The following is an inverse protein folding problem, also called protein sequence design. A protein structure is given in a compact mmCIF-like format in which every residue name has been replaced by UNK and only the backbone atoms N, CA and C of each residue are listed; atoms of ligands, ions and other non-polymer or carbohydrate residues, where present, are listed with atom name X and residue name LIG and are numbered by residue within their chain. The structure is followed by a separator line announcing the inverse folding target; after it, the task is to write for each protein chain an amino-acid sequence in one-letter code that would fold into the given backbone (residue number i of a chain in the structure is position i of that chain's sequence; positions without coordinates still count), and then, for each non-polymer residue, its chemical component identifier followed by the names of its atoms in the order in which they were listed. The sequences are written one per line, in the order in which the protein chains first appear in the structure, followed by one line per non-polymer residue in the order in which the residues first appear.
data_IF_721819315561
#
_entry.id   IF_721819315561
#
_cell.length_a   1.000
_cell.length_b   1.000
_cell.length_c   1.000
_cell.angle_alpha   90.00
_cell.angle_beta   90.00
_cell.angle_gamma   90.00
#
_symmetry.space_group_name_H-M   'P 1'
#
loop_
_entity.id
_entity.type
_entity.pdbx_description
1 polymer ?
#
# COMPACT_ATOMS: atom_id res chain seq x y z
N UNK A 1 72.06 20.42 -42.98
CA UNK A 1 72.20 21.61 -41.71
C UNK A 1 70.85 22.22 -42.81
N UNK A 2 69.33 22.45 -41.82
CA UNK A 2 68.73 21.43 -40.57
C UNK A 2 67.42 21.70 -41.27
N UNK A 3 66.30 20.70 -40.80
CA UNK A 3 65.00 20.75 -41.26
C UNK A 3 65.09 18.86 -40.26
N UNK A 4 65.22 19.22 -39.08
CA UNK A 4 64.84 17.88 -38.23
C UNK A 4 64.72 18.31 -36.91
N UNK A 5 63.57 18.86 -36.16
CA UNK A 5 63.33 19.69 -34.65
C UNK A 5 61.89 19.91 -34.78
N UNK A 6 60.62 19.40 -35.12
CA UNK A 6 59.41 19.96 -34.16
C UNK A 6 58.07 18.86 -34.90
N UNK A 7 58.08 17.66 -34.24
CA UNK A 7 57.23 16.54 -33.95
C UNK A 7 57.71 15.76 -33.02
N UNK A 8 58.17 16.02 -31.77
CA UNK A 8 58.27 15.64 -30.32
C UNK A 8 57.93 16.15 -29.65
N UNK A 9 56.95 17.01 -29.15
CA UNK A 9 56.35 17.81 -27.91
C UNK A 9 54.52 17.91 -27.70
N UNK A 10 53.73 17.00 -28.89
CA UNK A 10 52.43 16.56 -28.75
C UNK A 10 52.82 15.35 -28.19
N UNK A 11 52.98 14.55 -27.82
CA UNK A 11 53.14 13.20 -26.67
C UNK A 11 53.34 13.11 -25.23
N UNK A 12 53.37 14.50 -24.45
CA UNK A 12 53.32 13.81 -23.40
C UNK A 12 52.29 14.49 -22.43
N UNK A 13 50.91 14.80 -22.70
CA UNK A 13 50.34 15.72 -22.03
C UNK A 13 48.62 14.84 -22.09
N UNK A 14 48.72 13.88 -21.88
CA UNK A 14 47.25 12.70 -21.81
C UNK A 14 47.80 11.41 -21.18
N UNK A 15 48.74 11.15 -20.07
CA UNK A 15 48.56 10.50 -19.33
C UNK A 15 48.63 11.16 -18.16
N UNK A 16 48.08 11.78 -17.19
CA UNK A 16 47.89 11.83 -15.46
C UNK A 16 46.54 11.18 -15.72
N UNK A 17 46.50 10.11 -15.30
CA UNK A 17 45.35 9.15 -14.98
C UNK A 17 45.72 9.50 -13.35
N UNK A 18 44.70 10.37 -12.60
CA UNK A 18 45.36 10.73 -11.49
C UNK A 18 44.83 9.29 -10.59
N UNK A 19 45.64 8.17 -10.06
CA UNK A 19 45.27 6.92 -9.57
C UNK A 19 44.17 7.69 -8.62
N UNK A 20 43.51 7.57 -8.34
CA UNK A 20 41.92 7.24 -7.34
C UNK A 20 42.21 6.83 -6.43
N UNK A 21 42.56 6.88 -5.27
CA UNK A 21 42.95 6.17 -3.67
C UNK A 21 42.06 4.56 -4.08
N UNK A 22 42.65 3.27 -3.76
CA UNK A 22 42.00 2.53 -3.81
C UNK A 22 40.03 2.60 -2.54
N UNK A 23 39.57 2.00 -2.78
CA UNK A 23 37.94 2.51 -2.07
C UNK A 23 37.65 3.52 -1.94
N UNK A 24 37.24 4.52 -2.78
CA UNK A 24 36.61 5.85 -2.84
C UNK A 24 35.99 5.43 -3.52
N UNK A 25 34.60 5.94 -3.75
CA UNK A 25 33.29 6.21 -4.38
C UNK A 25 33.71 6.82 -5.66
N UNK A 26 33.21 7.25 -6.36
CA UNK A 26 33.09 8.26 -7.50
C UNK A 26 32.81 9.54 -7.22
N UNK A 27 31.85 9.59 -6.34
CA UNK A 27 31.18 10.70 -5.90
C UNK A 27 32.47 11.85 -5.27
N UNK A 28 33.23 11.13 -4.68
CA UNK A 28 33.91 11.86 -3.26
C UNK A 28 35.38 11.91 -4.03
N UNK A 29 35.63 11.40 -5.18
CA UNK A 29 36.83 11.40 -5.81
C UNK A 29 37.18 12.75 -5.63
N UNK A 30 36.66 13.88 -6.05
CA UNK A 30 36.67 15.27 -5.77
C UNK A 30 37.52 15.97 -4.79
N UNK A 31 37.57 14.96 -3.19
CA UNK A 31 38.57 15.21 -2.19
C UNK A 31 39.58 14.71 -2.25
N UNK A 32 40.15 13.72 -3.05
CA UNK A 32 41.51 13.10 -2.68
C UNK A 32 41.95 13.47 -4.17
N UNK A 33 42.70 14.96 -3.94
CA UNK A 33 43.58 15.45 -4.98
C UNK A 33 45.01 14.96 -4.47
N UNK A 34 45.84 14.18 -5.51
CA UNK A 34 47.31 13.96 -5.39
C UNK A 34 47.93 14.59 -4.71
N UNK A 35 49.21 14.50 -4.00
CA UNK A 35 50.29 15.52 -3.79
C UNK A 35 49.89 16.35 -3.31
N UNK A 36 48.23 16.60 -2.58
CA UNK A 36 48.57 17.69 -2.17
C UNK A 36 47.71 17.35 -0.83
N UNK A 37 47.95 17.94 0.60
CA UNK A 37 47.58 18.11 1.62
C UNK A 37 46.05 17.51 1.86
N UNK A 38 45.78 16.59 2.02
CA UNK A 38 44.72 15.68 2.87
C UNK A 38 43.99 16.34 3.67
N UNK A 39 42.52 16.92 3.63
CA UNK A 39 41.81 17.44 5.12
C UNK A 39 40.21 16.40 4.77
N UNK A 40 40.24 15.91 6.29
CA UNK A 40 39.59 14.95 6.28
C UNK A 40 37.90 15.59 6.29
N UNK A 41 37.01 14.82 6.03
CA UNK A 41 35.91 15.25 4.98
C UNK A 41 35.04 15.69 6.12
N UNK A 42 34.76 16.00 7.67
CA UNK A 42 34.97 16.24 8.74
C UNK A 42 35.57 17.52 9.30
N UNK A 43 36.68 17.64 8.82
CA UNK A 43 37.29 19.00 8.50
C UNK A 43 37.98 18.80 10.35
N UNK A 44 38.31 17.30 10.77
CA UNK A 44 39.21 17.26 12.22
C UNK A 44 40.36 17.32 12.02
N UNK A 45 41.41 16.93 10.73
CA UNK A 45 42.57 17.40 11.03
C UNK A 45 42.79 17.34 9.50
N UNK A 46 44.32 18.31 8.51
CA UNK A 46 45.19 17.94 7.57
C UNK A 46 46.12 17.80 7.93
N UNK A 47 46.44 16.54 6.76
CA UNK A 47 47.31 15.77 6.97
C UNK A 47 48.15 15.31 5.59
N UNK A 48 49.35 15.23 5.70
CA UNK A 48 50.11 14.73 4.25
C UNK A 48 49.44 13.53 3.55
N UNK A 49 49.75 14.37 2.18
CA UNK A 49 49.02 12.94 1.11
C UNK A 49 49.30 11.30 1.56
N UNK A 50 50.95 11.24 1.62
CA UNK A 50 51.20 10.23 1.81
C UNK A 50 50.50 9.19 3.30
N UNK A 51 49.61 10.04 4.22
CA UNK A 51 48.93 9.86 4.92
C UNK A 51 47.65 8.88 4.60
N UNK A 52 47.23 8.98 4.03
CA UNK A 52 45.70 8.69 2.95
C UNK A 52 45.90 7.09 2.76
N UNK A 53 45.34 5.95 2.85
CA UNK A 53 45.60 4.61 3.24
C UNK A 53 47.26 4.11 3.60
N UNK A 54 47.38 4.99 4.70
CA UNK A 54 49.05 4.27 5.26
C UNK A 54 48.68 2.92 6.44
N UNK A 55 47.24 2.37 6.64
CA UNK A 55 46.91 1.82 7.80
C UNK A 55 47.04 2.30 8.82
N UNK A 56 46.60 3.75 8.80
CA UNK A 56 46.42 4.61 10.39
C UNK A 56 45.54 5.38 10.31
N UNK A 57 44.69 4.96 11.20
CA UNK A 57 43.78 6.27 11.77
C UNK A 57 44.02 7.54 11.99
N UNK A 58 44.37 8.16 11.27
CA UNK A 58 44.52 9.81 11.49
C UNK A 58 43.35 10.85 11.40
N UNK A 59 42.30 10.49 10.57
CA UNK A 59 40.97 11.63 10.64
C UNK A 59 39.88 10.74 11.98
N UNK A 60 39.12 11.71 12.69
CA UNK A 60 37.99 11.04 12.79
C UNK A 60 36.78 10.54 12.54
N UNK A 61 36.71 10.75 11.25
CA UNK A 61 35.88 10.91 10.77
C UNK A 61 36.26 9.02 9.46
N UNK A 62 37.53 9.15 9.77
CA UNK A 62 38.17 7.91 8.85
C UNK A 62 38.35 8.05 7.66
N UNK A 63 37.90 9.28 6.58
CA UNK A 63 38.27 9.50 5.85
C UNK A 63 39.63 9.56 4.76
N UNK A 64 40.83 9.76 5.65
CA UNK A 64 41.63 9.11 5.60
C UNK A 64 42.21 7.59 4.90
N UNK A 65 41.31 6.67 5.45
CA UNK A 65 41.80 5.46 5.12
C UNK A 65 40.28 4.67 4.29
N UNK A 66 39.92 5.27 3.30
CA UNK A 66 38.95 4.80 2.78
C UNK A 66 39.48 3.30 1.40
N UNK A 67 40.40 3.36 1.53
CA UNK A 67 40.82 1.77 0.84
C UNK A 67 41.90 0.91 2.13
N UNK A 68 41.46 0.70 3.30
CA UNK A 68 42.16 0.11 4.33
C UNK A 68 41.13 -0.59 5.47
N UNK A 69 41.63 -1.42 6.42
CA UNK A 69 40.99 -1.74 7.75
C UNK A 69 41.79 -1.07 8.81
N UNK A 70 42.10 0.27 9.03
CA UNK A 70 42.40 1.35 9.72
C UNK A 70 41.54 1.31 10.81
N UNK A 71 40.15 2.27 9.88
CA UNK A 71 39.08 2.72 10.50
C UNK A 71 38.21 2.35 10.86
N UNK A 72 37.64 1.76 12.12
CA UNK A 72 36.60 0.79 12.09
C UNK A 72 35.07 1.15 11.58
N UNK A 73 34.95 2.46 11.84
CA UNK A 73 33.16 2.87 10.93
C UNK A 73 33.25 3.26 9.83
N UNK A 74 34.28 2.79 9.05
CA UNK A 74 34.29 3.50 7.47
C UNK A 74 33.72 1.97 6.67
N UNK A 75 33.75 2.68 5.12
CA UNK A 75 33.48 1.65 4.38
C UNK A 75 34.36 1.66 3.22
N UNK A 76 34.69 0.73 2.76
CA UNK A 76 35.25 0.31 1.11
C UNK A 76 34.25 0.78 0.19
N UNK A 77 35.15 0.86 -0.69
CA UNK A 77 33.80 1.16 -2.09
C UNK A 77 34.74 -0.19 -3.49
N UNK A 78 33.93 -1.30 -3.51
CA UNK A 78 33.95 -1.87 -4.27
C UNK A 78 33.77 -1.23 -5.68
N UNK A 79 34.45 -1.01 -7.10
CA UNK A 79 33.83 -0.32 -8.27
C UNK A 79 33.20 -1.56 -8.89
N UNK A 80 33.64 -3.13 -8.72
CA UNK A 80 32.51 -3.93 -9.37
C UNK A 80 32.20 -3.45 -10.88
N UNK A 81 33.46 -3.44 -11.57
CA UNK A 81 33.50 -3.02 -12.81
C UNK A 81 32.70 -4.26 -13.79
N UNK A 82 31.41 -3.92 -14.27
CA UNK A 82 30.79 -4.50 -15.13
C UNK A 82 29.88 -4.76 -14.72
N UNK A 83 29.44 -4.83 -13.26
CA UNK A 83 28.32 -4.84 -12.57
C UNK A 83 27.82 -3.76 -11.53
N UNK A 84 26.94 -3.72 -9.96
CA UNK A 84 27.01 -2.81 -9.32
C UNK A 84 27.81 -2.99 -8.31
N UNK A 85 28.83 -1.29 -7.79
CA UNK A 85 29.56 -0.94 -6.79
C UNK A 85 28.90 -1.47 -5.79
N UNK A 86 29.48 -1.59 -4.81
CA UNK A 86 28.67 -1.58 -3.74
C UNK A 86 29.72 -0.99 -2.07
N UNK A 87 29.64 -0.78 -0.81
CA UNK A 87 29.85 -0.66 -0.10
C UNK A 87 30.08 -1.72 0.99
N UNK A 88 31.58 -2.28 1.16
CA UNK A 88 31.87 -3.02 2.09
C UNK A 88 31.71 -2.46 3.56
N UNK A 89 32.27 -3.04 4.73
CA UNK A 89 32.71 -2.36 6.33
C UNK A 89 34.02 -2.62 5.54
N UNK A 90 35.05 -1.73 5.98
CA UNK A 90 36.44 -1.97 6.49
C UNK A 90 36.94 -2.50 6.61
N UNK A 91 36.35 -3.50 7.86
CA UNK A 91 36.65 -4.77 8.32
C UNK A 91 36.87 -5.72 7.54
N UNK A 92 36.47 -5.70 6.40
CA UNK A 92 36.26 -7.09 5.12
C UNK A 92 37.38 -6.38 4.09
N UNK A 93 38.64 -5.49 4.29
CA UNK A 93 39.54 -5.13 3.28
C UNK A 93 40.43 -6.29 3.94
N UNK A 94 41.21 -6.48 3.01
CA UNK A 94 42.41 -8.04 3.26
C UNK A 94 42.32 -8.53 4.80
N UNK A 95 41.05 -9.30 4.68
CA UNK A 95 40.38 -10.11 5.63
C UNK A 95 40.56 -11.65 5.79
N UNK A 96 41.23 -11.97 3.94
CA UNK A 96 41.53 -13.45 3.57
C UNK A 96 39.64 -14.69 3.16
N UNK A 97 38.76 -13.28 3.03
CA UNK A 97 37.39 -13.13 2.43
C UNK A 97 36.89 -12.56 1.00
N UNK A 98 36.87 -12.96 -0.02
CA UNK A 98 36.36 -12.67 -1.38
C UNK A 98 34.92 -11.82 -1.45
N UNK A 99 34.69 -10.78 -0.43
CA UNK A 99 33.59 -9.71 -0.35
C UNK A 99 33.27 -9.00 -1.72
N UNK A 100 34.23 -8.14 -2.30
CA UNK A 100 33.62 -7.33 -3.33
C UNK A 100 33.52 -8.85 -4.53
N UNK A 101 33.24 -8.60 -5.81
CA UNK A 101 32.83 -9.33 -6.89
C UNK A 101 34.70 -9.35 -7.64
N UNK A 102 34.85 -7.99 -7.77
CA UNK A 102 36.24 -8.28 -8.62
C UNK A 102 37.48 -8.55 -7.87
N UNK A 103 36.98 -8.80 -6.48
CA UNK A 103 38.05 -9.24 -5.61
C UNK A 103 39.52 -7.65 -5.23
N UNK A 104 38.40 -6.68 -5.42
CA UNK A 104 39.37 -5.73 -5.10
C UNK A 104 39.41 -5.30 -3.26
N UNK A 105 38.79 -5.85 -2.30
CA UNK A 105 39.08 -5.51 -1.18
C UNK A 105 40.53 -6.80 -1.19
N UNK A 106 41.13 -7.79 -1.43
CA UNK A 106 41.91 -8.60 -1.26
C UNK A 106 43.19 -8.15 -2.01
N UNK A 107 43.45 -6.90 -2.03
CA UNK A 107 44.52 -6.12 -2.62
C UNK A 107 45.82 -6.78 -1.97
N UNK A 108 46.10 -7.37 -0.95
CA UNK A 108 47.52 -8.01 -0.47
C UNK A 108 47.77 -9.02 -1.39
N UNK A 109 46.89 -10.40 -1.72
CA UNK A 109 47.28 -10.87 -2.56
C UNK A 109 47.34 -12.32 -1.50
N UNK A 110 47.50 -12.51 -0.24
CA UNK A 110 47.22 -13.30 0.53
C UNK A 110 46.27 -14.57 0.30
N UNK A 111 45.13 -14.39 -0.78
CA UNK A 111 44.14 -14.83 -1.06
C UNK A 111 43.82 -14.82 -2.92
N UNK A 112 43.59 -15.49 -3.57
CA UNK A 112 43.07 -15.37 -4.70
C UNK A 112 41.54 -15.25 -5.20
N UNK A 113 41.21 -13.86 -5.22
CA UNK A 113 39.45 -13.30 -5.33
C UNK A 113 39.73 -13.86 -7.17
N UNK A 114 38.80 -14.65 -7.52
CA UNK A 114 38.65 -14.26 -8.94
C UNK A 114 37.32 -13.46 -9.32
N UNK A 115 37.40 -12.78 -10.28
CA UNK A 115 36.22 -12.00 -10.58
C UNK A 115 34.88 -13.01 -11.18
N UNK A 116 34.20 -12.25 -10.14
CA UNK A 116 32.65 -13.00 -10.99
C UNK A 116 31.59 -12.04 -10.98
N UNK A 117 31.92 -10.21 -10.99
CA UNK A 117 31.26 -9.58 -11.38
C UNK A 117 30.47 -9.92 -12.52
N UNK A 118 30.71 -10.24 -13.46
CA UNK A 118 30.52 -10.45 -15.20
C UNK A 118 29.38 -12.04 -15.05
N UNK A 119 29.65 -12.82 -14.11
CA UNK A 119 28.57 -13.96 -13.86
C UNK A 119 27.60 -13.55 -13.03
N UNK A 120 27.87 -12.43 -12.05
CA UNK A 120 26.39 -12.04 -11.05
C UNK A 120 25.60 -10.64 -12.09
N UNK A 121 26.36 -10.32 -13.08
CA UNK A 121 26.11 -9.32 -13.77
C UNK A 121 24.87 -9.86 -14.87
N UNK A 122 24.96 -10.95 -15.13
CA UNK A 122 24.09 -11.47 -16.10
C UNK A 122 23.10 -12.78 -15.28
N UNK A 123 23.28 -12.80 -13.94
CA UNK A 123 21.95 -13.43 -13.18
C UNK A 123 21.46 -12.76 -13.23
N UNK A 124 21.61 -11.10 -13.27
CA UNK A 124 20.80 -10.22 -12.49
C UNK A 124 19.93 -9.76 -13.70
N UNK A 125 20.28 -9.59 -15.35
CA UNK A 125 19.90 -9.34 -16.23
C UNK A 125 18.57 -10.35 -16.44
N UNK A 126 18.98 -11.57 -16.65
CA UNK A 126 17.93 -12.84 -17.11
C UNK A 126 17.41 -12.85 -15.60
N UNK A 127 17.42 -11.90 -13.99
CA UNK A 127 16.24 -11.95 -13.24
C UNK A 127 15.31 -10.61 -13.85
N UNK A 128 16.25 -9.77 -14.20
CA UNK A 128 15.23 -8.87 -14.46
C UNK A 128 14.59 -8.67 -16.26
N UNK A 129 15.08 -9.62 -16.69
CA UNK A 129 14.21 -9.86 -17.92
C UNK A 129 12.96 -10.68 -17.71
N UNK A 130 13.15 -11.71 -16.72
CA UNK A 130 11.88 -12.87 -16.56
C UNK A 130 10.94 -12.39 -15.70
N UNK A 131 11.42 -11.10 -14.85
CA UNK A 131 10.52 -9.80 -13.80
C UNK A 131 9.36 -8.95 -14.83
N UNK A 132 10.46 -8.47 -16.32
CA UNK A 132 9.67 -7.70 -16.71
C UNK A 132 8.16 -8.53 -17.39
N UNK A 133 9.05 -9.90 -18.01
CA UNK A 133 8.53 -10.81 -19.08
C UNK A 133 6.84 -11.26 -18.15
N UNK A 134 7.16 -11.59 -16.61
CA UNK A 134 5.76 -12.06 -15.82
C UNK A 134 4.52 -10.13 -15.50
N UNK A 135 5.48 -9.06 -15.44
CA UNK A 135 4.64 -7.81 -15.63
C UNK A 135 4.16 -7.53 -16.39
N UNK A 136 4.75 -7.61 -17.82
CA UNK A 136 3.97 -7.54 -18.87
C UNK A 136 2.74 -8.23 -19.36
N UNK A 137 3.40 -9.67 -19.09
CA UNK A 137 1.92 -10.72 -19.06
C UNK A 137 0.88 -10.15 -17.90
N UNK A 138 1.11 -9.78 -16.47
CA UNK A 138 0.34 -10.19 -15.99
C UNK A 138 -0.46 -8.62 -16.19
N UNK A 139 0.10 -7.36 -17.01
CA UNK A 139 -0.44 -5.88 -17.26
C UNK A 139 -1.33 -6.27 -18.19
N UNK A 140 -1.18 -7.12 -18.94
CA UNK A 140 -2.06 -7.77 -20.39
C UNK A 140 -3.44 -8.51 -19.90
N UNK A 141 -3.78 -9.25 -18.71
CA UNK A 141 -4.11 -10.04 -18.04
C UNK A 141 -5.24 -8.66 -17.58
N UNK A 142 -5.08 -8.18 -16.27
CA UNK A 142 -5.12 -6.74 -16.17
C UNK A 142 -6.33 -5.92 -17.35
N UNK A 143 -5.31 -5.68 -18.22
CA UNK A 143 -6.22 -4.92 -19.49
C UNK A 143 -7.30 -5.37 -19.57
N UNK A 144 -6.80 -7.12 -20.10
CA UNK A 144 -8.78 -7.56 -21.03
C UNK A 144 -9.64 -7.70 -19.81
N UNK A 145 -9.07 -7.85 -18.58
CA UNK A 145 -10.14 -8.49 -17.50
C UNK A 145 -10.75 -6.96 -17.42
N UNK A 146 -10.12 -5.68 -17.06
CA UNK A 146 -10.46 -4.83 -16.76
C UNK A 146 -11.87 -3.91 -17.99
N UNK A 147 -11.33 -4.30 -19.26
CA UNK A 147 -11.91 -4.20 -20.58
C UNK A 147 -13.01 -4.65 -20.89
N UNK A 148 -13.20 -6.17 -20.61
CA UNK A 148 -14.44 -6.85 -20.44
C UNK A 148 -14.98 -6.46 -19.12
N UNK A 149 -14.81 -6.72 -17.51
CA UNK A 149 -15.56 -6.33 -16.19
C UNK A 149 -16.11 -4.47 -16.47
N UNK A 150 -15.38 -3.69 -17.60
CA UNK A 150 -16.20 -2.56 -17.91
C UNK A 150 -17.80 -2.43 -18.70
N UNK A 151 -17.43 -3.55 -19.45
CA UNK A 151 -18.67 -3.72 -20.27
C UNK A 151 -19.64 -4.27 -19.54
N UNK A 152 -19.14 -5.37 -19.04
CA UNK A 152 -20.06 -6.36 -18.36
C UNK A 152 -20.77 -5.26 -17.37
N UNK A 153 -20.53 -4.72 -16.61
CA UNK A 153 -21.25 -3.92 -15.24
C UNK A 153 -22.03 -2.40 -16.23
N UNK A 154 -21.25 -2.02 -16.92
CA UNK A 154 -22.30 -1.44 -17.88
C UNK A 154 -23.73 -1.62 -18.33
N UNK A 155 -23.55 -2.78 -19.14
CA UNK A 155 -24.51 -3.59 -19.21
C UNK A 155 -25.57 -4.14 -18.19
N UNK A 156 -24.66 -4.61 -17.05
CA UNK A 156 -25.76 -4.57 -15.70
C UNK A 156 -26.32 -3.51 -14.86
N UNK A 157 -25.59 -2.52 -15.06
CA UNK A 157 -26.43 -1.15 -14.60
C UNK A 157 -27.74 -0.64 -15.67
N UNK A 158 -27.32 -0.51 -17.15
CA UNK A 158 -28.27 -0.72 -18.13
C UNK A 158 -29.69 -1.40 -17.83
N UNK A 159 -29.78 -2.70 -17.83
CA UNK A 159 -30.32 -3.88 -17.68
C UNK A 159 -31.31 -2.99 -16.01
N UNK A 160 -30.42 -2.79 -14.98
CA UNK A 160 -31.26 -2.35 -13.86
C UNK A 160 -31.83 -1.30 -14.03
N UNK A 161 -31.20 -0.34 -14.28
CA UNK A 161 -32.05 0.97 -14.73
C UNK A 161 -33.30 1.14 -15.88
N UNK A 162 -33.08 -0.08 -16.60
CA UNK A 162 -34.56 -0.01 -17.36
C UNK A 162 -35.54 -0.79 -16.62
N UNK A 163 -34.78 -1.79 -15.43
CA UNK A 163 -35.96 -2.49 -14.52
C UNK A 163 -36.79 -1.47 -13.60
N UNK A 164 -35.56 -0.59 -13.56
CA UNK A 164 -36.26 0.22 -12.39
C UNK A 164 -37.08 1.14 -12.97
N UNK A 165 -37.36 1.73 -13.96
CA UNK A 165 -38.19 2.90 -15.08
C UNK A 165 -39.26 2.28 -15.23
N UNK A 166 -38.77 0.43 -15.51
CA UNK A 166 -40.16 -0.33 -15.33
C UNK A 166 -40.98 -0.23 -14.78
N UNK A 167 -40.48 -0.53 -13.24
CA UNK A 167 -41.15 -0.69 -12.10
C UNK A 167 -41.77 0.64 -11.54
N UNK A 168 -41.03 2.06 -11.72
CA UNK A 168 -41.60 3.19 -11.53
C UNK A 168 -43.11 3.70 -12.08
N UNK A 169 -42.85 3.01 -13.12
CA UNK A 169 -43.91 3.28 -14.32
C UNK A 169 -45.37 2.55 -14.05
N UNK A 170 -44.42 1.30 -13.70
CA UNK A 170 -46.05 0.57 -12.67
C UNK A 170 -46.71 0.85 -11.73
N UNK A 171 -45.67 1.38 -10.59
CA UNK A 171 -46.30 2.45 -9.62
C UNK A 171 -47.29 3.33 -9.86
N UNK A 172 -46.50 3.72 -10.69
CA UNK A 172 -47.55 5.03 -10.87
C UNK A 172 -48.65 4.83 -11.10
N UNK A 173 -48.66 3.89 -12.19
CA UNK A 173 -50.41 3.23 -13.31
C UNK A 173 -51.31 2.97 -11.76
N UNK A 174 -50.43 1.71 -10.83
CA UNK A 174 -51.55 1.97 -9.50
C UNK A 174 -51.80 2.78 -8.62
N UNK A 175 -51.05 3.66 -8.98
CA UNK A 175 -51.69 5.17 -8.18
C UNK A 175 -52.35 5.94 -8.74
N UNK A 176 -52.49 5.89 -10.37
CA UNK A 176 -53.73 6.67 -10.87
C UNK A 176 -55.07 5.59 -10.71
N UNK A 177 -54.49 4.31 -10.92
CA UNK A 177 -56.15 3.11 -10.48
C UNK A 177 -56.80 3.26 -9.30
N UNK A 178 -56.58 4.15 -8.46
CA UNK A 178 -56.74 4.40 -7.22
C UNK A 178 -57.51 5.59 -6.49
N UNK A 179 -57.39 6.47 -7.36
CA UNK A 179 -57.85 8.22 -7.17
C UNK A 179 -59.52 7.98 -7.24
N UNK A 180 -60.47 8.29 -6.58
CA UNK A 180 -62.34 8.12 -6.73
C UNK A 180 -62.65 9.66 -7.70
N UNK A 181 -63.61 8.86 -8.87
CA UNK A 181 -63.84 9.77 -9.64
C UNK A 181 -65.13 10.50 -8.70
N UNK A 182 -65.23 11.87 -8.66
CA UNK A 182 -66.05 12.56 -8.32
C UNK A 182 -66.42 13.61 -9.01
N UNK A 183 -67.76 13.26 -9.92
CA UNK A 183 -69.03 13.86 -10.20
C UNK A 183 -68.58 14.92 -10.91
N UNK A 184 -69.32 14.52 -12.63
CA UNK A 184 -69.60 15.85 -13.44
C UNK A 184 -69.91 17.14 -12.66
N UNK A 185 -69.79 17.80 -13.50
CA UNK A 185 -71.12 19.12 -13.93
C UNK A 185 -70.73 19.74 -15.56
N UNK A 186 -71.81 19.73 -16.20
CA UNK A 186 -72.42 20.15 -17.28
C UNK A 186 -71.81 21.84 -16.93
N UNK A 187 -71.47 22.53 -18.58
CA UNK A 187 -71.66 23.44 -19.01
C UNK A 187 -71.49 23.59 -20.40
N UNK A 188 -72.53 23.77 -21.33
CA UNK A 188 -72.72 24.20 -22.60
C UNK A 188 -71.39 24.99 -23.72
N UNK A 189 -71.79 24.09 -24.90
CA UNK A 189 -71.25 25.02 -25.96
C UNK A 189 -71.97 26.58 -25.80
N UNK A 190 -70.90 27.26 -26.60
CA UNK A 190 -71.44 28.16 -27.88
C UNK A 190 -70.82 27.94 -29.02
N UNK A 191 -71.11 28.51 -30.22
CA UNK A 191 -70.65 28.43 -31.53
C UNK A 191 -70.36 29.75 -31.85
N UNK A 192 -68.78 29.87 -32.52
CA UNK A 192 -68.46 30.37 -34.24
C UNK A 192 -67.13 30.70 -34.06
N UNK A 193 -66.79 30.86 -35.15
CA UNK A 193 -64.90 31.82 -35.75
C UNK A 193 -64.25 30.50 -36.33
N UNK A 194 -63.94 31.00 -37.53
CA UNK A 194 -63.07 30.36 -38.26
C UNK A 194 -62.04 31.68 -37.80
N UNK A 195 -60.66 30.98 -37.88
CA UNK A 195 -59.87 31.29 -39.18
C UNK A 195 -58.18 31.01 -38.67
N UNK A 196 -57.50 31.03 -40.10
CA UNK A 196 -55.94 30.08 -40.04
C UNK A 196 -55.09 31.05 -39.39
N UNK A 197 -53.91 30.53 -39.03
CA UNK A 197 -52.51 30.57 -39.54
C UNK A 197 -51.25 30.34 -38.99
N UNK A 198 -50.63 29.58 -39.15
CA UNK A 198 -49.07 28.61 -39.11
C UNK A 198 -47.96 29.96 -39.32
N UNK A 199 -46.92 29.69 -38.20
CA UNK A 199 -45.76 29.91 -37.60
C UNK A 199 -44.83 29.97 -36.71
N UNK A 200 -44.55 28.41 -36.20
CA UNK A 200 -42.62 28.89 -36.54
C UNK A 200 -42.39 30.27 -36.18
N UNK A 201 -41.23 30.72 -35.31
CA UNK A 201 -39.73 29.98 -35.09
C UNK A 201 -38.59 30.06 -33.65
N UNK A 202 -38.31 29.10 -33.58
CA UNK A 202 -36.93 29.58 -32.58
C UNK A 202 -36.58 31.14 -32.11
N UNK A 203 -36.16 31.09 -30.71
CA UNK A 203 -34.67 31.76 -30.75
C UNK A 203 -34.73 31.87 -29.10
N UNK A 204 -34.25 31.17 -28.35
CA UNK A 204 -32.98 31.98 -27.24
C UNK A 204 -31.80 32.26 -27.75
N UNK A 205 -30.91 33.26 -27.24
CA UNK A 205 -30.38 33.27 -25.69
C UNK A 205 -30.00 34.80 -25.60
N UNK A 206 -29.94 35.36 -24.29
CA UNK A 206 -28.42 35.97 -24.16
C UNK A 206 -28.94 36.98 -22.55
N UNK A 207 -27.93 36.06 -21.47
CA UNK A 207 -26.89 36.34 -20.54
C UNK A 207 -27.05 37.36 -19.90
N UNK A 208 -26.43 37.19 -18.26
CA UNK A 208 -25.68 37.63 -17.37
C UNK A 208 -25.84 38.96 -17.26
N UNK A 209 -26.14 38.91 -15.26
CA UNK A 209 -25.29 39.79 -14.36
C UNK A 209 -25.16 39.20 -12.99
N UNK A 210 -23.60 39.52 -12.56
CA UNK A 210 -23.27 38.68 -11.61
C UNK A 210 -23.45 39.55 -10.00
N UNK A 211 -23.14 38.63 -9.00
CA UNK A 211 -22.32 39.10 -7.45
C UNK A 211 -23.54 39.51 -6.34
N UNK A 212 -23.40 38.92 -5.84
CA UNK A 212 -22.59 39.81 -4.17
C UNK A 212 -22.53 38.41 -2.99
N UNK A 213 -21.25 38.78 -2.97
CA UNK A 213 -20.53 38.32 -1.65
C UNK A 213 -21.35 38.64 -0.31
N UNK A 214 -21.28 37.89 0.72
CA UNK A 214 -21.80 38.48 2.07
C UNK A 214 -20.64 37.42 3.02
N UNK A 215 -20.06 37.47 3.58
CA UNK A 215 -18.63 36.81 4.64
C UNK A 215 -19.65 37.35 6.42
N UNK A 216 -19.45 36.32 7.12
CA UNK A 216 -19.73 36.66 8.66
C UNK A 216 -19.22 35.68 9.66
N UNK A 217 -18.22 35.78 10.34
CA UNK A 217 -17.76 34.85 11.49
C UNK A 217 -18.34 35.42 12.90
N UNK A 218 -18.87 34.89 14.05
CA UNK A 218 -18.79 35.56 15.11
C UNK A 218 -18.46 34.28 16.34
N UNK A 219 -17.41 35.07 17.10
CA UNK A 219 -16.50 34.39 18.55
C UNK A 219 -17.61 35.08 19.59
N UNK A 220 -17.36 34.62 20.34
CA UNK A 220 -17.84 35.16 22.11
C UNK A 220 -19.06 34.67 22.84
N UNK A 221 -19.48 33.79 23.84
CA UNK A 221 -18.46 33.87 24.74
C UNK A 221 -18.53 34.64 26.34
N UNK A 222 -19.42 33.52 27.12
CA UNK A 222 -19.72 34.06 28.53
C UNK A 222 -20.54 32.97 29.85
N UNK A 223 -20.13 32.51 30.80
CA UNK A 223 -20.44 32.19 31.78
C UNK A 223 -22.08 31.41 32.26
N UNK A 224 -21.92 30.13 32.78
CA UNK A 224 -21.80 30.34 34.80
C UNK A 224 -22.35 28.78 35.31
N UNK A 225 -21.89 28.72 36.19
CA UNK A 225 -21.86 27.73 37.20
C UNK A 225 -22.53 26.11 36.76
N UNK A 226 -21.95 25.26 37.81
CA UNK A 226 -21.90 24.52 39.07
C UNK A 226 -22.86 23.25 39.19
N UNK A 227 -22.23 22.23 38.90
CA UNK A 227 -22.31 21.38 40.65
C UNK A 227 -21.68 20.10 40.10
N UNK A 228 -20.55 19.61 41.24
CA UNK A 228 -20.38 18.86 41.65
C UNK A 228 -20.67 17.46 41.96
N UNK A 229 -19.82 16.28 41.90
CA UNK A 229 -20.54 15.21 42.77
C UNK A 229 -19.30 14.29 42.19
N UNK A 230 -18.74 14.10 43.60
CA UNK A 230 -17.36 12.88 44.03
C UNK A 230 -18.17 11.56 44.22
N UNK A 231 -17.55 10.58 44.73
CA UNK A 231 -18.18 9.01 44.54
C UNK A 231 -18.09 8.69 46.07
N UNK A 232 -18.78 7.66 46.56
CA UNK A 232 -18.48 7.22 47.53
C UNK A 232 -17.86 5.34 47.16
N UNK A 233 -16.59 5.36 48.25
CA UNK A 233 -16.15 3.73 48.23
C UNK A 233 -16.79 3.01 49.08
N UNK A 234 -16.21 1.40 48.67
CA UNK A 234 -16.96 0.36 49.16
C UNK A 234 -16.53 -0.20 50.50
N UNK A 235 -17.33 -1.24 51.17
CA UNK A 235 -17.34 -1.61 52.91
C UNK A 235 -17.02 -3.57 52.48
N UNK A 236 -16.41 -3.79 53.24
CA UNK A 236 -15.56 -5.09 53.38
C UNK A 236 -16.78 -6.15 54.05
N UNK A 237 -16.80 -7.10 53.97
CA UNK A 237 -17.18 -8.28 55.23
C UNK A 237 -18.05 -8.59 56.46
N UNK A 238 -18.30 -10.26 56.49
CA UNK A 238 -18.63 -10.53 57.75
C UNK A 238 -19.73 -11.61 57.66
N UNK A 239 -19.58 -12.89 58.54
CA UNK A 239 -19.80 -14.08 58.09
C UNK A 239 -20.85 -14.32 59.39
N UNK A 240 -21.89 -15.07 58.76
CA UNK A 240 -22.16 -16.62 60.22
C UNK A 240 -24.09 -16.62 59.89
N UNK A 241 -24.38 -17.95 59.99
CA UNK A 241 -25.50 -18.71 60.20
C UNK A 241 -25.88 -18.66 61.38
N UNK A 242 -27.05 -19.13 61.88
CA UNK A 242 -27.75 -19.77 62.46
C UNK A 242 -29.64 -19.46 61.64
N UNK A 243 -30.42 -20.38 60.49
CA UNK A 243 -30.97 -21.40 61.42
C UNK A 243 -32.46 -20.99 61.78
N UNK A 244 -33.71 -21.85 60.95
CA UNK A 244 -34.81 -22.30 61.39
C UNK A 244 -35.95 -21.15 62.50
N UNK A 245 -36.77 -20.90 61.64
CA UNK A 245 -38.70 -21.30 62.25
C UNK A 245 -39.81 -20.55 61.04
N UNK A 246 -40.48 -21.35 61.15
CA UNK A 246 -41.56 -21.13 60.52
C UNK A 246 -42.53 -19.89 60.41
N UNK A 247 -43.05 -18.85 59.72
CA UNK A 247 -44.85 -19.42 59.41
C UNK A 247 -45.01 -18.50 58.09
N UNK A 248 -46.14 -19.19 57.39
CA UNK A 248 -47.02 -19.16 56.59
C UNK A 248 -47.66 -17.78 56.59
N UNK A 249 -47.29 -17.20 54.97
CA UNK A 249 -48.74 -16.29 54.63
C UNK A 249 -48.17 -15.58 52.88
N UNK A 250 -49.48 -16.53 52.09
CA UNK A 250 -48.87 -16.17 50.64
C UNK A 250 -49.60 -14.89 50.45
N UNK A 251 -48.48 -13.98 49.99
CA UNK A 251 -48.89 -13.21 49.21
C UNK A 251 -48.56 -13.65 48.05
N UNK A 252 -49.53 -13.77 47.32
CA UNK A 252 -49.32 -14.21 45.35
C UNK A 252 -49.21 -12.69 44.67
N UNK A 253 -48.33 -12.29 44.47
CA UNK A 253 -47.56 -11.40 44.04
C UNK A 253 -47.49 -11.89 42.64
N UNK A 254 -48.31 -11.28 41.35
CA UNK A 254 -48.80 -11.69 39.99
C UNK A 254 -47.40 -11.21 39.59
N UNK A 255 -46.22 -12.46 38.93
CA UNK A 255 -45.12 -12.20 38.22
C UNK A 255 -45.90 -11.87 36.87
N UNK A 256 -45.71 -10.83 36.38
CA UNK A 256 -46.06 -10.53 35.15
C UNK A 256 -44.26 -10.82 34.55
N UNK A 257 -44.30 -12.12 33.54
CA UNK A 257 -43.24 -12.31 32.55
C UNK A 257 -42.01 -10.43 32.14
N UNK A 258 -41.32 -10.43 32.02
CA UNK A 258 -40.25 -9.27 31.39
C UNK A 258 -40.49 -9.37 29.79
N UNK A 259 -40.78 -8.03 29.78
CA UNK A 259 -41.11 -8.00 28.46
C UNK A 259 -39.51 -8.27 26.96
N UNK A 260 -40.13 -8.75 26.19
CA UNK A 260 -38.90 -9.32 25.24
C UNK A 260 -37.87 -8.11 24.97
N UNK A 261 -36.66 -8.32 24.88
CA UNK A 261 -35.86 -6.99 25.16
C UNK A 261 -35.72 -6.03 23.68
N UNK A 262 -35.64 -5.36 23.10
CA UNK A 262 -36.26 -4.37 21.98
C UNK A 262 -35.20 -5.51 20.99
N UNK A 263 -36.15 -5.90 19.68
CA UNK A 263 -35.50 -5.99 18.38
C UNK A 263 -33.33 -5.23 18.34
N UNK A 264 -32.70 -6.21 18.25
CA UNK A 264 -31.41 -5.39 17.94
C UNK A 264 -32.01 -4.66 16.77
N UNK A 265 -30.96 -2.84 16.57
CA UNK A 265 -31.21 -2.23 15.63
C UNK A 265 -30.15 -3.22 14.49
N UNK A 266 -31.19 -3.22 13.61
CA UNK A 266 -30.10 -3.79 12.20
C UNK A 266 -28.62 -3.61 12.01
N UNK A 267 -27.71 -4.32 11.52
CA UNK A 267 -26.05 -4.30 11.14
C UNK A 267 -26.32 -2.89 10.26
N UNK A 268 -25.65 -2.02 10.67
CA UNK A 268 -24.95 -1.27 9.23
C UNK A 268 -24.83 -1.82 8.20
N UNK A 269 -25.45 -0.73 7.45
CA UNK A 269 -24.73 -1.36 6.07
C UNK A 269 -23.48 -2.07 5.30
N UNK A 270 -23.12 -2.80 4.79
CA UNK A 270 -21.64 -3.25 4.61
C UNK A 270 -20.69 -1.82 3.92
N UNK A 271 -19.59 -1.53 4.13
CA UNK A 271 -18.80 -0.44 3.74
C UNK A 271 -19.02 -0.92 2.86
N UNK A 272 -18.68 -0.10 1.20
CA UNK A 272 -18.30 0.16 0.17
C UNK A 272 -16.80 -0.38 -0.23
N UNK A 273 -16.73 -1.16 -0.59
CA UNK A 273 -15.17 -2.20 -1.02
C UNK A 273 -14.23 -0.82 -2.24
N UNK A 274 -13.48 -0.79 -1.64
CA UNK A 274 -12.35 -0.23 -2.70
C UNK A 274 -11.89 -1.25 -4.11
N UNK A 275 -12.32 -1.26 -4.89
CA UNK A 275 -11.39 -2.30 -5.95
C UNK A 275 -10.66 -1.84 -6.34
N UNK A 276 -9.51 -0.60 -6.28
CA UNK A 276 -9.04 -0.09 -6.73
C UNK A 276 -9.21 0.99 -8.11
N UNK A 277 -8.17 0.99 -9.20
CA UNK A 277 -8.27 2.05 -10.16
C UNK A 277 -9.32 0.85 -11.01
N UNK A 278 -10.30 1.50 -11.90
CA UNK A 278 -10.80 0.62 -12.60
C UNK A 278 -11.73 -1.00 -12.16
N UNK A 279 -11.78 -0.95 -10.68
CA UNK A 279 -12.50 -1.86 -10.69
C UNK A 279 -11.59 -2.94 -10.40
N UNK A 280 -10.28 -3.24 -11.01
CA UNK A 280 -8.94 -4.55 -11.24
C UNK A 280 -9.40 -5.49 -10.11
N UNK A 281 -9.21 -5.08 -9.22
CA UNK A 281 -9.25 -5.99 -7.62
C UNK A 281 -10.52 -7.04 -8.02
N UNK A 282 -11.50 -6.41 -8.29
CA UNK A 282 -12.76 -7.21 -8.81
C UNK A 282 -12.16 -8.70 -8.99
N UNK A 283 -11.46 -9.16 -9.65
CA UNK A 283 -10.82 -10.47 -10.52
C UNK A 283 -10.41 -11.13 -9.09
N UNK A 284 -10.09 -10.96 -7.95
CA UNK A 284 -9.74 -11.42 -7.19
C UNK A 284 -11.26 -12.17 -6.39
N UNK A 285 -12.68 -11.34 -6.62
CA UNK A 285 -13.93 -12.19 -5.94
C UNK A 285 -14.29 -12.49 -7.25
N UNK A 286 -14.17 -12.43 -8.12
CA UNK A 286 -14.66 -13.73 -9.14
C UNK A 286 -14.84 -15.12 -8.90
N UNK A 287 -15.78 -15.51 -8.89
CA UNK A 287 -15.95 -16.89 -8.43
C UNK A 287 -14.80 -17.92 -8.36
N UNK A 288 -14.23 -17.91 -10.04
CA UNK A 288 -13.27 -18.69 -10.34
C UNK A 288 -12.07 -18.42 -9.83
N UNK A 289 -11.33 -17.62 -9.10
CA UNK A 289 -10.53 -17.19 -7.88
C UNK A 289 -10.60 -17.78 -6.74
N UNK A 290 -12.22 -17.63 -5.88
CA UNK A 290 -12.22 -18.35 -4.73
C UNK A 290 -11.22 -18.22 -3.62
N UNK A 291 -11.09 -18.61 -2.78
CA UNK A 291 -9.98 -18.47 -1.93
C UNK A 291 -8.67 -19.12 -1.98
N UNK A 292 -7.72 -18.22 -1.72
CA UNK A 292 -6.36 -18.54 -2.33
C UNK A 292 -5.48 -19.13 -0.34
N UNK A 293 -5.11 -20.56 -0.71
CA UNK A 293 -4.42 -21.32 -0.25
C UNK A 293 -2.69 -21.48 -0.04
N UNK A 294 -2.15 -21.24 0.85
CA UNK A 294 -0.75 -21.51 0.65
C UNK A 294 -0.79 -22.36 2.25
N UNK A 295 0.52 -23.48 2.16
CA UNK A 295 0.38 -24.26 2.91
C UNK A 295 2.04 -24.21 3.58
N UNK A 296 2.02 -24.65 5.03
CA UNK A 296 3.52 -24.46 6.03
C UNK A 296 3.60 -25.64 6.06
N UNK A 297 4.22 -26.12 7.26
CA UNK A 297 4.60 -27.73 7.40
C UNK A 297 3.03 -27.98 8.49
N UNK A 298 2.96 -26.74 9.29
CA UNK A 298 2.01 -27.33 10.56
C UNK A 298 0.43 -26.45 9.96
N UNK A 299 0.20 -25.64 9.14
CA UNK A 299 -0.85 -25.21 8.75
C UNK A 299 -1.22 -24.83 7.29
N UNK A 300 -2.57 -24.51 6.87
CA UNK A 300 -2.71 -24.22 5.81
C UNK A 300 -3.89 -22.75 6.33
N UNK A 301 -3.12 -22.09 5.18
CA UNK A 301 -3.69 -20.25 5.45
C UNK A 301 -4.73 -20.41 3.92
N UNK A 302 -5.77 -19.81 4.45
CA UNK A 302 -6.66 -19.09 3.29
C UNK A 302 -7.51 -17.59 3.04
N UNK A 303 -6.92 -17.55 2.05
CA UNK A 303 -7.42 -15.91 2.16
C UNK A 303 -7.94 -15.67 0.68
N UNK A 304 -9.97 -15.64 1.26
CA UNK A 304 -10.79 -15.13 0.36
C UNK A 304 -10.79 -13.20 0.39
N UNK A 305 -9.99 -12.90 -0.53
CA UNK A 305 -10.08 -11.87 -1.12
C UNK A 305 -11.49 -10.72 -0.42
N UNK A 306 -11.45 -9.89 0.18
CA UNK A 306 -12.42 -8.73 0.45
C UNK A 306 -13.18 -9.45 1.48
N UNK A 307 -13.02 -10.12 1.83
CA UNK A 307 -13.56 -11.46 3.09
C UNK A 307 -13.40 -11.40 3.99
N UNK A 308 -12.40 -12.66 4.38
CA UNK A 308 -11.47 -12.73 5.44
C UNK A 308 -10.26 -14.07 5.17
N UNK A 309 -9.74 -14.12 6.25
CA UNK A 309 -8.10 -15.00 6.07
C UNK A 309 -8.63 -15.53 7.39
N UNK A 310 -8.01 -16.91 7.07
CA UNK A 310 -8.27 -18.67 8.07
C UNK A 310 -7.12 -19.15 7.85
N UNK A 311 -7.22 -19.54 9.09
CA UNK A 311 -5.50 -21.05 9.32
C UNK A 311 -6.50 -22.02 9.37
N UNK A 312 -6.04 -23.23 9.10
CA UNK A 312 -6.96 -24.31 9.87
C UNK A 312 -5.40 -25.45 9.65
N UNK A 313 -5.23 -26.29 10.99
CA UNK A 313 -4.41 -27.41 10.90
C UNK A 313 -4.54 -28.68 9.09
N UNK A 314 -3.03 -28.62 9.06
CA UNK A 314 -3.61 -29.73 8.09
C UNK A 314 -4.02 -30.92 7.71
N UNK A 315 -4.17 -31.21 8.96
CA UNK A 315 -4.80 -32.93 9.44
C UNK A 315 -6.67 -32.68 9.70
N UNK A 316 -6.80 -31.16 10.08
CA UNK A 316 -8.34 -30.93 10.44
C UNK A 316 -8.99 -30.28 8.98
N UNK A 317 -10.04 -30.91 8.37
CA UNK A 317 -10.56 -30.04 6.80
C UNK A 317 -11.81 -29.27 7.24
N UNK A 318 -12.63 -29.30 8.66
CA UNK A 318 -13.31 -28.62 8.90
C UNK A 318 -13.21 -27.28 9.92
N UNK A 319 -13.48 -26.11 10.18
CA UNK A 319 -13.38 -24.85 10.83
C UNK A 319 -12.02 -24.71 11.00
N UNK A 320 -11.38 -23.56 11.25
CA UNK A 320 -10.56 -22.93 10.78
C UNK A 320 -10.26 -21.26 12.00
N UNK A 321 -9.27 -20.77 12.03
CA UNK A 321 -8.85 -19.61 13.02
C UNK A 321 -9.53 -18.94 12.42
N UNK A 322 -9.93 -17.63 12.45
CA UNK A 322 -10.12 -16.19 12.18
C UNK A 322 -8.94 -15.59 12.30
N UNK A 323 -8.33 -15.43 11.05
CA UNK A 323 -6.87 -14.48 11.27
C UNK A 323 -7.47 -12.88 11.28
N UNK A 324 -8.36 -12.54 10.62
CA UNK A 324 -9.75 -11.00 9.93
C UNK A 324 -9.99 -10.94 9.18
N UNK A 325 -11.23 -10.21 9.37
CA UNK A 325 -11.72 -9.99 8.28
C UNK A 325 -11.19 -8.51 7.66
N UNK A 326 -12.14 -8.22 5.97
CA UNK A 326 -11.51 -7.14 5.13
C UNK A 326 -11.55 -5.98 6.49
N UNK A 327 -10.84 -5.05 5.98
CA UNK A 327 -10.86 -3.79 7.07
C UNK A 327 -10.71 -3.07 6.31
N UNK A 328 -9.92 -2.74 5.31
CA UNK A 328 -9.41 -1.71 3.97
C UNK A 328 -7.96 -2.08 3.33
N UNK A 329 -7.30 -0.92 2.87
CA UNK A 329 -6.04 -0.69 2.84
C UNK A 329 -5.17 -0.04 3.03
N UNK A 330 -4.10 -0.78 3.74
CA UNK A 330 -3.26 0.40 4.19
C UNK A 330 -2.75 1.52 3.84
N UNK A 331 -2.98 2.15 4.68
CA UNK A 331 -2.54 3.97 4.84
C UNK A 331 -3.83 4.74 3.07
N UNK A 332 -4.48 4.01 3.24
CA UNK A 332 -5.57 4.72 2.37
C UNK A 332 -6.56 5.80 2.88
N UNK A 333 -7.23 6.47 2.65
CA UNK A 333 -7.98 7.54 3.76
C UNK A 333 -9.79 7.10 3.70
N UNK A 334 -10.58 6.87 4.19
CA UNK A 334 -11.77 6.49 4.55
C UNK A 334 -12.81 6.89 3.27
N UNK A 335 -12.48 7.86 2.49
CA UNK A 335 -12.81 8.52 1.36
C UNK A 335 -12.35 8.23 -0.10
N UNK A 336 -11.41 7.79 -0.02
CA UNK A 336 -11.08 7.17 -1.07
C UNK A 336 -11.59 6.19 -1.85
N UNK A 337 -12.42 6.10 -1.62
CA UNK A 337 -13.37 4.74 -2.05
C UNK A 337 -14.15 5.53 -3.13
N UNK A 338 -14.41 7.06 -3.08
CA UNK A 338 -15.15 8.22 -4.27
C UNK A 338 -14.40 8.64 -4.89
N UNK A 339 -12.56 8.52 -5.15
CA UNK A 339 -11.89 9.61 -5.85
C UNK A 339 -11.93 8.88 -7.02
N UNK A 340 -11.61 9.93 -8.07
CA UNK A 340 -11.60 9.55 -9.09
C UNK A 340 -10.34 8.38 -9.82
N UNK A 341 -10.45 7.89 -10.48
CA UNK A 341 -9.49 6.93 -10.86
C UNK A 341 -8.08 7.57 -10.77
N UNK A 342 -7.81 8.78 -11.77
CA UNK A 342 -6.67 9.49 -11.84
C UNK A 342 -6.28 9.81 -10.50
N UNK A 343 -6.96 10.45 -9.75
CA UNK A 343 -7.01 10.62 -8.24
C UNK A 343 -5.89 9.08 -7.51
N UNK A 344 -6.72 8.13 -7.72
CA UNK A 344 -6.21 6.76 -7.19
C UNK A 344 -4.83 6.19 -7.96
N UNK A 345 -4.68 6.68 -8.95
CA UNK A 345 -3.44 5.78 -9.65
C UNK A 345 -2.40 6.65 -9.14
N UNK A 346 -2.63 8.08 -9.01
CA UNK A 346 -1.73 9.00 -8.45
C UNK A 346 -1.19 8.95 -7.22
N UNK A 347 -2.03 9.20 -6.14
CA UNK A 347 -2.03 9.20 -4.65
C UNK A 347 -2.16 7.41 -3.94
N UNK A 348 -2.36 6.72 -4.41
CA UNK A 348 -2.78 5.34 -3.68
C UNK A 348 -1.76 4.40 -4.03
N UNK A 349 -1.39 3.61 -2.98
CA UNK A 349 -0.28 2.48 -3.27
C UNK A 349 -0.85 1.60 -3.80
N UNK A 350 -2.22 0.81 -3.56
CA UNK A 350 -2.54 -0.35 -4.02
C UNK A 350 -2.16 -1.56 -3.34
N UNK A 351 -0.87 -1.62 -2.43
CA UNK A 351 0.32 -2.62 -2.52
C UNK A 351 0.33 -3.15 -0.71
N UNK A 352 -0.67 -3.28 -0.23
CA UNK A 352 -1.27 -3.46 0.95
C UNK A 352 -2.08 -3.60 1.69
N UNK A 353 -3.50 -4.72 1.83
CA UNK A 353 -4.41 -4.78 2.70
C UNK A 353 -4.70 -5.76 3.78
N UNK A 354 -5.21 -4.83 4.39
CA UNK A 354 -5.22 -5.00 5.33
C UNK A 354 -7.31 -6.01 6.26
N UNK A 355 -6.51 -6.98 7.19
CA UNK A 355 -7.36 -8.08 7.43
C UNK A 355 -7.36 -7.99 9.10
N UNK A 356 -8.59 -7.26 9.87
CA UNK A 356 -8.63 -7.32 11.16
C UNK A 356 -9.68 -7.56 11.68
N UNK A 357 -9.70 -7.56 13.26
CA UNK A 357 -10.66 -7.89 14.01
C UNK A 357 -10.93 -9.73 14.02
N UNK A 358 -9.82 -10.49 13.99
CA UNK A 358 -9.68 -11.70 13.82
C UNK A 358 -9.92 -12.26 15.68
N UNK A 359 -10.18 -13.70 15.56
CA UNK A 359 -10.30 -14.25 17.06
C UNK A 359 -8.91 -13.85 17.57
N UNK A 360 -9.64 -13.72 19.17
CA UNK A 360 -8.67 -13.14 20.37
C UNK A 360 -7.81 -14.05 20.37
N UNK A 361 -6.56 -13.40 20.11
CA UNK A 361 -5.06 -14.52 20.43
C UNK A 361 -5.12 -14.36 21.85
N UNK A 362 -4.73 -15.91 22.64
CA UNK A 362 -4.45 -15.93 24.35
C UNK A 362 -3.48 -14.75 24.64
N UNK A 363 -3.49 -14.08 25.20
CA UNK A 363 -1.77 -13.22 25.87
C UNK A 363 -1.91 -12.46 25.01
N UNK A 364 -2.21 -11.89 23.51
CA UNK A 364 -1.65 -11.09 22.45
C UNK A 364 -3.08 -10.19 22.12
N UNK A 365 -2.68 -9.72 21.11
CA UNK A 365 -3.83 -8.89 20.51
C UNK A 365 -4.59 -9.85 20.06
N UNK A 366 -6.38 -9.36 19.32
CA UNK A 366 -6.93 -9.69 18.31
C UNK A 366 -6.12 -10.10 17.03
N UNK A 367 -6.15 -11.07 16.64
CA UNK A 367 -5.78 -11.87 14.92
C UNK A 367 -5.95 -11.10 14.14
N UNK A 368 -4.77 -10.33 12.99
CA UNK A 368 -4.61 -9.38 11.93
C UNK A 368 -3.77 -9.82 10.99
N UNK A 369 -3.67 -9.57 9.65
CA UNK A 369 -2.99 -10.16 8.17
C UNK A 369 -2.92 -8.61 7.65
N UNK A 370 -1.54 -8.31 7.54
CA UNK A 370 -1.37 -7.86 6.65
C UNK A 370 -0.99 -8.61 5.15
N UNK A 371 -1.36 -8.01 4.06
CA UNK A 371 -1.46 -8.94 2.51
C UNK A 371 -0.46 -7.97 1.47
N UNK A 372 0.84 -8.02 1.76
CA UNK A 372 1.21 -7.20 0.23
C UNK A 372 1.12 -7.78 -0.39
N UNK A 373 0.57 -7.07 -1.66
CA UNK A 373 -0.09 -7.56 -3.03
C UNK A 373 0.54 -7.15 -3.74
N UNK A 374 1.62 -7.97 -4.80
CA UNK A 374 2.48 -8.02 -5.75
C UNK A 374 1.77 -8.03 -7.38
N UNK A 375 2.07 -7.05 -8.98
CA UNK A 375 2.00 -7.73 -9.65
C UNK A 375 2.94 -8.85 -10.05
N UNK A 376 1.75 -9.79 -10.54
CA UNK A 376 2.33 -11.12 -11.18
C UNK A 376 0.89 -11.49 -12.45
N UNK A 377 1.32 -12.78 -13.19
CA UNK A 377 0.16 -13.28 -14.26
C UNK A 377 -0.54 -14.09 -13.41
N UNK A 378 -0.54 -14.70 -12.35
CA UNK A 378 -1.62 -15.83 -11.47
C UNK A 378 -2.02 -14.98 -10.29
N UNK A 379 -3.01 -14.91 -10.23
CA UNK A 379 -3.56 -14.91 -8.30
C UNK A 379 -3.24 -16.00 -7.65
N UNK A 380 -2.45 -16.01 -6.91
CA UNK A 380 -1.22 -16.73 -5.80
C UNK A 380 -0.91 -16.21 -4.87
N UNK A 381 -1.47 -17.22 -3.69
CA UNK A 381 -1.03 -16.86 -2.02
C UNK A 381 0.81 -17.49 -2.14
N UNK A 382 1.47 -16.96 -2.30
CA UNK A 382 2.65 -16.57 -2.39
C UNK A 382 3.49 -17.42 -0.82
N UNK A 383 3.33 -16.59 -0.07
CA UNK A 383 3.56 -16.85 1.56
C UNK A 383 2.90 -16.55 2.92
N UNK A 384 3.09 -17.12 3.81
CA UNK A 384 2.15 -16.69 5.23
C UNK A 384 3.29 -16.89 6.21
N UNK A 385 3.41 -15.66 6.58
CA UNK A 385 4.14 -15.97 7.80
C UNK A 385 3.71 -14.89 9.62
N UNK A 386 3.93 -15.50 10.02
CA UNK A 386 3.75 -14.67 11.89
C UNK A 386 5.10 -14.47 12.36
N UNK A 387 5.26 -12.79 11.67
CA UNK A 387 6.55 -12.18 12.42
C UNK A 387 6.32 -12.05 13.53
N UNK A 388 5.11 -11.72 14.14
CA UNK A 388 4.68 -11.59 15.78
C UNK A 388 3.85 -11.98 16.06
N UNK A 389 3.40 -12.32 17.67
CA UNK A 389 2.59 -13.10 17.85
C UNK A 389 1.26 -12.74 17.63
N UNK A 390 0.12 -13.56 16.68
CA UNK A 390 -1.07 -13.24 16.22
C UNK A 390 -1.41 -12.53 15.20
N UNK A 391 -0.03 -11.62 14.90
CA UNK A 391 0.68 -10.29 13.65
C UNK A 391 0.63 -11.88 12.19
N UNK A 392 -0.06 -11.67 11.14
CA UNK A 392 0.49 -12.42 10.56
C UNK A 392 1.18 -11.78 9.12
N UNK A 393 1.62 -11.92 8.49
CA UNK A 393 2.48 -10.97 7.04
C UNK A 393 2.04 -12.08 5.67
N UNK A 394 1.35 -11.66 4.77
CA UNK A 394 0.92 -12.95 3.67
C UNK A 394 1.91 -12.00 2.45
N UNK A 395 1.84 -12.53 1.28
CA UNK A 395 2.72 -12.17 0.16
C UNK A 395 1.37 -12.74 -1.09
N UNK A 396 0.81 -12.00 -1.54
CA UNK A 396 -0.07 -12.59 -2.86
C UNK A 396 0.40 -11.74 -4.33
N UNK A 397 0.39 -12.58 -4.97
CA UNK A 397 0.90 -12.12 -6.54
C UNK A 397 -0.65 -11.85 -7.28
N UNK A 398 -0.97 -11.23 -8.26
CA UNK A 398 -2.35 -11.44 -8.60
C UNK A 398 -1.61 -9.79 -9.99
N UNK A 399 -2.80 -10.34 -11.05
CA UNK A 399 -2.88 -8.84 -12.19
C UNK A 399 -3.38 -7.71 -12.23
N UNK A 400 -4.51 -8.22 -10.67
CA UNK A 400 -4.58 -6.74 -10.02
C UNK A 400 -3.77 -5.84 -9.64
N UNK A 401 -2.37 -6.01 -9.31
CA UNK A 401 -1.69 -4.89 -8.87
C UNK A 401 -0.48 -4.27 -10.12
N UNK A 402 -0.92 -4.96 -11.51
CA UNK A 402 -0.23 -4.67 -12.68
C UNK A 402 -1.04 -3.50 -13.44
N UNK A 403 -1.80 -2.18 -12.64
CA UNK A 403 -2.52 -1.86 -12.91
C UNK A 403 -1.61 -0.34 -13.70
N UNK A 404 -0.42 -0.20 -13.25
CA UNK A 404 0.29 0.69 -13.91
C UNK A 404 1.11 0.32 -15.39
N UNK A 405 1.94 1.10 -16.22
CA UNK A 405 2.00 0.35 -17.38
C UNK A 405 3.92 -0.12 -16.98
N UNK A 406 4.08 -1.02 -17.29
CA UNK A 406 4.99 -2.11 -17.26
C UNK A 406 6.42 -1.41 -17.11
N UNK A 407 6.73 -0.01 -17.63
CA UNK A 407 8.25 0.52 -17.27
C UNK A 407 7.68 1.62 -16.04
N UNK A 408 6.69 1.78 -15.41
CA UNK A 408 6.99 2.29 -13.88
C UNK A 408 6.70 1.06 -13.10
N UNK A 409 6.07 -0.17 -13.31
CA UNK A 409 5.86 -1.29 -12.59
C UNK A 409 7.46 -1.98 -12.25
N UNK A 410 8.22 -1.74 -13.44
CA UNK A 410 9.48 -2.13 -13.03
C UNK A 410 10.53 -1.62 -12.26
N UNK A 411 10.21 0.42 -12.58
CA UNK A 411 11.00 1.23 -11.77
C UNK A 411 10.51 1.25 -10.28
N UNK A 412 8.88 0.84 -9.50
CA UNK A 412 8.37 0.67 -8.60
C UNK A 412 9.12 -0.33 -7.70
N UNK A 413 9.75 -1.74 -8.59
CA UNK A 413 10.40 -3.17 -7.66
C UNK A 413 11.45 -2.79 -7.74
N UNK A 414 12.10 -2.11 -8.12
CA UNK A 414 13.91 -1.92 -7.94
C UNK A 414 14.48 -2.23 -6.48
N UNK A 415 13.48 -2.34 -5.66
CA UNK A 415 14.11 -2.58 -4.25
C UNK A 415 14.67 -3.95 -3.82
N UNK A 416 15.32 -4.27 -4.59
CA UNK A 416 15.75 -5.24 -4.67
C UNK A 416 17.34 -6.07 -4.79
#
# INVERSE_FOLDING_TARGET
MPFRAVVLFCLFALLWASEVPTGVHPSSIVFYVPFKPFTCLDKSATIPWDKVNDDYCDCLDGSDEPGTSACPDMKFYCPNTGHEGVFIPSSFVNDMVCDCCDGSDEYFGLVKCNNTCGALAREREEQLQKRRKEIESGHQIYQEYVARKTIELAEEAKREAEEAEKRALEEAEKQTSNEPADSESDNEVPPSGEDKEEHSEEIEPDQIHEDSLYDEKHEGGEDMQDDGWNPPKGVEGGASVPSEDDDSAQVVESYEPPSPPPPLPPPPPPKPIDYGPDKGFMMLTEPSTGCLEVQNKEYIYSLCAFKEVRQRPRHHSTGGTLLGSWSGWVGHPEDSVHWSKEEKLAKLPYNEMLYDGGEQCWNGPSRSVKVKVVCGAQNRLMSAEEPSRCTYKMRLETPATCHHDPVKLMEMHTEL
#
